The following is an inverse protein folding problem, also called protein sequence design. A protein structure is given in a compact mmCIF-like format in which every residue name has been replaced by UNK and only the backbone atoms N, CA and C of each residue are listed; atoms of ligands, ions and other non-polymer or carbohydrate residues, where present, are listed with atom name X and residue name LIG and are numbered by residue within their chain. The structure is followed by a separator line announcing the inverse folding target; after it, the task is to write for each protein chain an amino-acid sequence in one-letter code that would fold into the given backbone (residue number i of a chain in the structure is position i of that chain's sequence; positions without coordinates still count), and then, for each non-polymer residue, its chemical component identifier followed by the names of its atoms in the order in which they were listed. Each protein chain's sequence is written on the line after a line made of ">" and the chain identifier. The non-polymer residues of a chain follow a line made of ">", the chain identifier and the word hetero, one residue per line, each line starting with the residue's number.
data_IF_049219878586
#
_entry.id   IF_049219878586
#
_cell.length_a   1.000
_cell.length_b   1.000
_cell.length_c   1.000
_cell.angle_alpha   90.00
_cell.angle_beta   90.00
_cell.angle_gamma   90.00
#
_symmetry.space_group_name_H-M   'P 1'
#
loop_
_entity.id
_entity.type
_entity.pdbx_description
1 polymer ?
#
# COMPACT_ATOMS: atom_id res chain seq x y z
N UNK A 1 35.16 -13.15 18.84
CA UNK A 1 34.62 -11.84 18.08
C UNK A 1 33.30 -11.76 18.02
N UNK A 2 32.83 -10.65 19.18
CA UNK A 2 31.81 -9.93 18.87
C UNK A 2 31.48 -9.05 17.76
N UNK A 3 30.51 -10.02 17.08
CA UNK A 3 29.38 -9.20 15.84
C UNK A 3 28.72 -8.34 16.24
N UNK A 4 29.06 -6.70 16.51
CA UNK A 4 28.12 -5.82 16.71
C UNK A 4 27.20 -6.01 15.48
N UNK A 5 25.60 -6.18 15.22
CA UNK A 5 24.87 -6.59 14.14
C UNK A 5 24.53 -4.56 14.77
N UNK A 6 24.63 -3.89 13.31
CA UNK A 6 24.25 -2.34 13.36
C UNK A 6 22.85 -2.45 13.90
N UNK A 7 22.65 -1.25 14.70
CA UNK A 7 21.46 -1.22 15.00
C UNK A 7 20.60 -0.23 13.96
N UNK A 8 19.74 -1.25 13.39
CA UNK A 8 19.15 -0.24 12.30
C UNK A 8 18.35 0.75 12.82
N UNK A 9 18.76 2.14 12.73
CA UNK A 9 17.80 3.22 13.23
C UNK A 9 16.78 3.14 12.37
N UNK A 10 15.73 2.50 12.49
CA UNK A 10 14.19 2.94 11.57
C UNK A 10 14.18 4.30 11.48
N UNK A 11 14.42 5.29 11.03
CA UNK A 11 13.73 6.85 11.00
C UNK A 11 12.34 6.45 10.19
N UNK A 12 11.59 6.24 11.06
CA UNK A 12 9.73 6.48 10.99
C UNK A 12 9.87 8.17 10.48
N UNK A 13 9.97 8.04 9.26
CA UNK A 13 9.64 9.35 8.83
C UNK A 13 8.08 9.87 8.48
N UNK A 14 7.65 10.05 9.98
CA UNK A 14 6.25 10.43 10.49
C UNK A 14 5.66 11.63 10.95
N UNK A 15 5.19 12.30 9.50
CA UNK A 15 4.44 13.51 9.37
C UNK A 15 3.34 13.92 10.14
N UNK A 16 3.33 14.46 11.61
CA UNK A 16 2.23 14.38 12.30
C UNK A 16 1.00 15.44 11.77
N UNK A 17 1.59 16.23 10.90
CA UNK A 17 0.92 17.21 10.25
C UNK A 17 -0.11 16.62 8.86
N UNK A 18 0.75 15.75 8.51
CA UNK A 18 0.22 14.86 7.44
C UNK A 18 -0.96 14.37 7.48
N UNK A 19 -0.74 13.56 8.55
CA UNK A 19 -1.79 12.48 9.52
C UNK A 19 -2.85 13.49 9.79
N UNK A 20 -2.34 14.61 10.47
CA UNK A 20 -3.88 15.32 11.38
C UNK A 20 -4.95 15.53 9.93
N UNK A 21 -4.16 16.62 9.12
CA UNK A 21 -4.55 16.70 7.90
C UNK A 21 -5.41 15.36 7.08
N UNK A 22 -4.69 14.35 6.64
CA UNK A 22 -5.62 13.29 6.56
C UNK A 22 -6.84 12.78 7.24
N UNK A 23 -6.60 12.76 8.30
CA UNK A 23 -7.95 12.49 9.79
C UNK A 23 -9.30 13.28 9.57
N UNK A 24 -8.59 15.07 9.88
CA UNK A 24 -9.29 15.72 9.71
C UNK A 24 -10.33 15.44 8.01
N UNK A 25 -9.32 15.60 6.88
CA UNK A 25 -10.29 15.36 5.78
C UNK A 25 -11.43 14.25 5.79
N UNK A 26 -11.25 12.87 6.47
CA UNK A 26 -11.87 11.54 6.69
C UNK A 26 -12.92 12.05 7.50
N UNK A 27 -12.63 12.58 8.73
CA UNK A 27 -14.15 13.00 9.44
C UNK A 27 -15.23 14.18 9.20
N UNK A 28 -14.18 14.88 8.04
CA UNK A 28 -15.32 15.85 7.60
C UNK A 28 -16.25 14.99 6.65
N UNK A 29 -16.18 14.68 5.70
CA UNK A 29 -16.84 13.62 4.97
C UNK A 29 -17.87 12.66 5.65
N UNK A 30 -17.36 11.69 6.81
CA UNK A 30 -17.59 11.48 7.57
C UNK A 30 -18.99 12.07 8.16
N UNK A 31 -19.01 12.98 8.42
CA UNK A 31 -19.68 14.07 9.55
C UNK A 31 -20.79 15.01 8.34
N UNK A 32 -20.59 14.56 7.17
CA UNK A 32 -21.34 15.03 6.13
C UNK A 32 -22.79 13.68 6.19
N UNK A 33 -24.04 14.39 5.75
CA UNK A 33 -24.81 13.11 5.93
C UNK A 33 -25.04 12.28 4.51
N UNK A 34 -25.03 11.21 4.72
CA UNK A 34 -25.28 10.25 3.44
C UNK A 34 -25.98 10.74 2.30
N UNK A 35 -25.52 11.18 1.34
CA UNK A 35 -26.38 11.85 0.02
C UNK A 35 -27.63 10.51 -0.22
N UNK A 36 -28.57 11.03 -0.79
CA UNK A 36 -30.07 9.79 -1.02
C UNK A 36 -29.14 9.35 -2.15
N UNK A 37 -29.74 7.73 -1.93
CA UNK A 37 -29.26 6.98 -2.84
C UNK A 37 -27.79 6.19 -2.53
N UNK A 38 -27.19 6.47 -1.85
CA UNK A 38 -26.16 5.83 -1.02
C UNK A 38 -26.26 5.04 0.08
N UNK A 39 -25.46 3.77 0.10
CA UNK A 39 -25.60 3.27 1.81
C UNK A 39 -24.90 3.82 2.67
N UNK A 40 -24.73 4.33 3.95
CA UNK A 40 -23.73 4.38 5.04
C UNK A 40 -22.68 3.64 4.83
N UNK A 41 -22.39 2.21 4.52
CA UNK A 41 -21.48 1.56 4.72
C UNK A 41 -20.24 2.05 3.34
N UNK A 42 -20.94 2.65 2.44
CA UNK A 42 -20.27 3.06 1.14
C UNK A 42 -19.90 4.67 1.22
N UNK A 43 -20.77 5.23 2.00
CA UNK A 43 -19.75 6.68 2.40
C UNK A 43 -18.89 6.49 3.31
N UNK A 44 -18.72 5.51 4.41
CA UNK A 44 -17.46 5.70 5.26
C UNK A 44 -16.58 5.35 4.33
N UNK A 45 -16.76 3.84 3.43
CA UNK A 45 -15.84 3.27 2.72
C UNK A 45 -15.09 4.61 1.84
N UNK A 46 -16.09 5.61 1.44
CA UNK A 46 -15.27 6.14 0.69
C UNK A 46 -14.61 7.11 1.61
N UNK A 47 -14.88 7.87 2.80
CA UNK A 47 -14.22 8.67 3.85
C UNK A 47 -12.82 8.15 3.81
N UNK A 48 -13.11 6.70 4.60
CA UNK A 48 -11.46 6.45 4.62
C UNK A 48 -11.01 6.37 3.62
N UNK A 49 -11.39 5.90 2.21
CA UNK A 49 -10.23 6.01 1.11
C UNK A 49 -9.22 6.77 0.68
N UNK A 50 -10.74 8.51 1.13
CA UNK A 50 -10.00 9.74 0.48
C UNK A 50 -9.23 10.21 1.78
N UNK A 51 -9.37 9.90 2.90
CA UNK A 51 -8.31 10.20 4.17
C UNK A 51 -7.06 9.37 3.91
N UNK A 52 -7.29 8.44 3.36
CA UNK A 52 -6.16 7.31 3.24
C UNK A 52 -5.69 7.65 2.14
N UNK A 53 -5.69 8.28 1.25
CA UNK A 53 -4.97 8.75 -0.44
C UNK A 53 -4.48 10.16 0.18
N UNK A 54 -4.92 11.15 0.76
CA UNK A 54 -4.81 12.27 1.45
C UNK A 54 -3.58 12.01 2.11
N UNK A 55 -3.55 10.64 3.50
CA UNK A 55 -2.25 10.53 4.59
C UNK A 55 -0.80 9.86 3.42
N UNK A 56 -1.16 9.40 2.26
CA UNK A 56 -0.14 9.09 0.97
C UNK A 56 0.26 10.32 0.24
N UNK A 57 -0.41 10.90 0.29
CA UNK A 57 -0.31 11.90 -0.48
C UNK A 57 0.97 13.44 0.20
N UNK A 58 0.26 13.24 1.48
CA UNK A 58 0.84 14.35 2.58
C UNK A 58 2.40 13.68 3.21
N UNK A 59 2.43 12.48 2.80
CA UNK A 59 3.96 11.16 3.00
C UNK A 59 4.01 11.46 4.52
N UNK A 60 2.07 11.22 4.86
CA UNK A 60 2.21 10.98 6.63
C UNK A 60 3.72 9.80 7.12
N UNK A 61 3.02 8.90 6.61
CA UNK A 61 3.98 7.86 6.51
C UNK A 61 4.32 6.90 5.50
N UNK A 62 5.30 5.74 5.62
CA UNK A 62 5.40 4.79 4.74
C UNK A 62 4.03 4.25 3.84
N UNK A 63 3.82 4.36 2.62
CA UNK A 63 2.52 3.98 2.08
C UNK A 63 2.56 2.75 2.57
N UNK A 64 2.76 1.79 2.75
CA UNK A 64 2.21 0.18 2.72
C UNK A 64 1.64 0.56 4.70
N UNK A 65 2.18 1.15 5.13
CA UNK A 65 2.53 1.57 6.71
C UNK A 65 1.00 2.21 6.76
N UNK A 66 0.38 3.38 6.06
CA UNK A 66 -0.64 3.77 5.45
C UNK A 66 -1.82 3.04 5.39
N UNK A 67 -1.78 2.37 4.60
CA UNK A 67 -2.91 1.43 3.62
C UNK A 67 -2.88 0.16 5.00
N UNK A 68 -1.89 -0.38 5.84
CA UNK A 68 -2.09 -1.14 7.11
C UNK A 68 -3.16 -0.88 7.91
N UNK A 69 -3.22 0.62 8.29
CA UNK A 69 -3.55 1.00 9.45
C UNK A 69 -5.19 1.45 8.71
N UNK A 70 -5.07 2.19 7.52
CA UNK A 70 -6.75 1.98 6.67
C UNK A 70 -7.69 0.72 7.23
N UNK A 71 -6.64 -0.17 6.62
CA UNK A 71 -7.02 -1.60 6.53
C UNK A 71 -8.00 -2.15 7.72
N UNK A 72 -7.36 -1.63 9.29
CA UNK A 72 -7.55 -1.86 10.46
C UNK A 72 -8.61 -0.99 10.75
N UNK A 73 -8.62 -0.19 10.24
CA UNK A 73 -10.16 1.36 10.85
C UNK A 73 -11.42 0.72 10.17
N UNK A 74 -10.80 -0.37 8.84
CA UNK A 74 -11.78 -0.50 8.24
C UNK A 74 -11.94 -1.67 8.81
N UNK A 75 -12.02 -2.85 9.24
CA UNK A 75 -12.06 -3.73 9.95
C UNK A 75 -12.81 -3.15 11.02
N UNK A 76 -12.41 -2.11 12.27
CA UNK A 76 -12.60 -1.82 13.51
C UNK A 76 -14.28 -1.13 13.08
N UNK A 77 -14.17 -0.27 12.30
CA UNK A 77 -15.41 0.64 11.87
C UNK A 77 -16.46 -0.59 11.07
N UNK A 78 -16.39 -1.68 10.50
CA UNK A 78 -17.33 -2.67 10.28
C UNK A 78 -17.77 -2.57 8.56
N UNK A 79 -16.50 -1.58 7.82
CA UNK A 79 -16.85 -1.32 6.34
C UNK A 79 -16.49 -2.69 5.64
N UNK A 80 -15.71 -3.29 5.95
CA UNK A 80 -15.28 -4.67 5.75
C UNK A 80 -15.03 -5.84 6.40
N UNK A 81 -15.98 -6.49 6.57
CA UNK A 81 -16.14 -8.14 8.05
C UNK A 81 -14.68 -8.80 7.68
N UNK A 82 -14.31 -8.45 9.17
CA UNK A 82 -13.03 -9.91 9.30
C UNK A 82 -13.25 -11.12 8.88
N UNK A 83 -14.83 -11.71 8.90
CA UNK A 83 -14.91 -13.05 8.86
C UNK A 83 -16.49 -12.50 7.45
N UNK A 84 -15.87 -12.77 6.78
CA UNK A 84 -16.95 -12.82 5.57
C UNK A 84 -17.91 -13.82 5.18
N UNK A 85 -19.10 -13.56 5.19
CA UNK A 85 -20.39 -14.41 5.13
C UNK A 85 -20.21 -14.48 3.30
N UNK A 86 -20.90 -15.84 2.72
CA UNK A 86 -21.05 -15.80 1.30
C UNK A 86 -21.72 -14.43 0.81
N UNK A 87 -20.79 -13.74 -0.36
CA UNK A 87 -21.21 -13.15 -1.03
C UNK A 87 -20.74 -11.55 -0.76
N UNK A 88 -19.71 -11.55 0.79
CA UNK A 88 -19.46 -10.17 1.09
C UNK A 88 -17.62 -10.42 0.74
N UNK A 89 -17.74 -9.57 0.47
CA UNK A 89 -15.54 -8.87 0.01
C UNK A 89 -15.13 -8.77 1.86
N UNK A 90 -14.45 -10.17 2.21
CA UNK A 90 -13.77 -9.81 3.19
C UNK A 90 -12.61 -8.88 3.20
N UNK A 91 -12.00 -8.16 4.53
CA UNK A 91 -11.08 -7.48 4.56
C UNK A 91 -9.80 -8.01 4.07
N UNK A 92 -9.46 -9.05 4.32
CA UNK A 92 -8.26 -9.55 4.19
C UNK A 92 -7.96 -9.88 2.18
N UNK A 93 -9.54 -10.25 1.60
CA UNK A 93 -10.04 -10.89 0.36
C UNK A 93 -8.75 -9.70 -0.66
N UNK A 94 -8.40 -8.83 -0.59
CA UNK A 94 -7.50 -7.91 -1.55
C UNK A 94 -6.04 -8.76 -1.48
N UNK A 95 -5.40 -9.39 -0.47
CA UNK A 95 -4.31 -10.29 -0.51
C UNK A 95 -4.19 -11.36 -1.45
N UNK A 96 -5.52 -11.89 -1.40
CA UNK A 96 -5.97 -13.52 -2.54
C UNK A 96 -5.79 -12.74 -4.11
N UNK A 97 -5.26 -11.60 -4.44
CA UNK A 97 -5.84 -10.73 -5.70
C UNK A 97 -4.42 -11.28 -6.71
N UNK A 98 -5.07 -12.35 -7.91
CA UNK A 98 -4.36 -12.58 -8.43
C UNK A 98 -3.16 -11.58 -9.56
N UNK A 99 -3.63 -10.56 -9.78
CA UNK A 99 -2.92 -9.40 -10.48
C UNK A 99 -1.74 -9.16 -9.45
N UNK A 100 -1.75 -8.81 -7.80
CA UNK A 100 -0.84 -8.67 -7.00
C UNK A 100 0.30 -9.40 -6.96
N UNK A 101 -0.36 -10.65 -6.75
CA UNK A 101 1.08 -11.95 -6.79
C UNK A 101 1.82 -11.72 -8.34
N UNK A 102 0.99 -11.76 -9.55
CA UNK A 102 1.70 -11.39 -10.68
C UNK A 102 2.56 -10.50 -10.31
N UNK A 103 2.34 -9.41 -9.81
CA UNK A 103 3.42 -8.16 -9.50
C UNK A 103 4.74 -8.98 -8.70
N UNK A 104 4.28 -9.52 -7.94
CA UNK A 104 5.19 -9.80 -6.82
C UNK A 104 6.31 -11.04 -7.25
N UNK A 105 5.63 -12.17 -7.93
CA UNK A 105 6.76 -12.68 -9.08
C UNK A 105 7.36 -11.88 -9.79
N UNK A 106 6.60 -11.52 -10.41
CA UNK A 106 7.81 -10.57 -11.44
C UNK A 106 8.88 -9.50 -10.92
N UNK A 107 8.48 -9.24 -9.39
CA UNK A 107 9.75 -9.03 -8.67
C UNK A 107 10.41 -9.45 -8.67
N UNK A 108 10.51 -10.94 -7.79
CA UNK A 108 11.65 -11.67 -7.57
C UNK A 108 12.00 -12.33 -8.88
N UNK A 109 11.39 -12.49 -9.72
CA UNK A 109 12.45 -12.85 -10.98
C UNK A 109 13.28 -11.67 -11.63
N UNK A 110 12.95 -10.88 -11.17
CA UNK A 110 13.92 -9.21 -11.56
C UNK A 110 14.53 -9.22 -10.42
N UNK A 111 14.42 -9.52 -9.54
CA UNK A 111 15.90 -10.11 -8.35
C UNK A 111 16.81 -11.38 -8.60
N UNK A 112 16.54 -12.30 -9.04
CA UNK A 112 16.85 -13.54 -9.40
C UNK A 112 17.66 -13.00 -10.64
N UNK A 113 17.76 -12.49 -11.54
CA UNK A 113 18.26 -11.77 -13.24
C UNK A 113 19.34 -10.73 -12.60
N UNK A 114 19.25 -9.98 -11.81
CA UNK A 114 20.20 -9.54 -11.24
C UNK A 114 21.35 -10.10 -10.38
N UNK A 115 20.55 -11.38 -9.62
CA UNK A 115 21.47 -11.69 -9.42
C UNK A 115 22.34 -12.50 -9.30
N UNK A 116 21.76 -13.33 -10.44
CA UNK A 116 22.64 -14.14 -11.70
C UNK A 116 23.46 -13.65 -12.56
N UNK A 117 23.30 -12.42 -12.49
CA UNK A 117 24.37 -11.37 -13.36
C UNK A 117 23.58 -11.68 -14.96
N UNK A 118 22.65 -12.31 -15.37
CA UNK A 118 21.91 -12.53 -16.79
C UNK A 118 21.71 -11.00 -16.75
N UNK A 119 20.98 -9.80 -16.27
CA UNK A 119 20.67 -8.89 -16.98
C UNK A 119 21.91 -8.26 -17.08
N UNK A 120 23.05 -8.26 -16.60
CA UNK A 120 24.19 -7.41 -17.14
C UNK A 120 24.59 -7.55 -18.46
N UNK A 121 25.10 -9.66 -18.52
CA UNK A 121 25.25 -10.12 -19.79
C UNK A 121 24.25 -9.54 -20.87
N UNK A 122 22.88 -9.62 -20.86
CA UNK A 122 22.26 -9.29 -21.95
C UNK A 122 22.43 -7.88 -22.06
N UNK A 123 22.46 -7.05 -21.19
CA UNK A 123 23.02 -5.55 -21.20
C UNK A 123 24.22 -4.90 -21.81
N UNK A 124 25.11 -6.14 -21.79
CA UNK A 124 26.44 -6.01 -22.68
C UNK A 124 26.43 -6.47 -24.02
N UNK A 125 25.81 -7.15 -23.99
CA UNK A 125 25.52 -7.87 -25.30
C UNK A 125 25.16 -7.20 -26.18
N UNK A 126 23.84 -5.92 -25.89
CA UNK A 126 23.35 -5.03 -26.41
C UNK A 126 24.37 -3.65 -26.70
N UNK A 127 25.32 -3.47 -25.91
CA UNK A 127 25.85 -2.61 -25.49
C UNK A 127 27.10 -2.54 -27.13
N UNK A 128 27.43 -4.08 -26.62
CA UNK A 128 28.36 -4.82 -27.84
C UNK A 128 27.76 -4.53 -29.44
N UNK A 129 26.37 -4.75 -29.25
CA UNK A 129 26.06 -4.69 -30.50
C UNK A 129 25.28 -3.24 -31.69
N UNK A 130 25.03 -2.37 -30.42
CA UNK A 130 24.04 -0.93 -31.06
C UNK A 130 24.85 -0.26 -30.54
N UNK A 131 25.98 -0.09 -29.33
CA UNK A 131 26.79 0.99 -28.63
C UNK A 131 27.73 1.43 -29.73
N UNK A 132 28.24 0.88 -30.68
CA UNK A 132 29.70 1.03 -31.73
C UNK A 132 29.31 2.47 -32.30
N UNK A 133 28.08 3.41 -31.99
CA UNK A 133 28.20 4.56 -33.40
C UNK A 133 28.05 5.47 -32.33
#
# INVERSE_FOLDING_TARGET
>A
MESKIPAVEVKLNFKWQGLLIAVAIGLLIWAIPTPEGLSARAWGMLALFVATIVAIIAKAMPMGAATLVALVISGLTGLTPISPKQGEVGMLSGFANSTIWLIAIAMFLSRAVIKTGLGKRIALYFVARFGKK
#
